data_IF_715959822466
#
_entry.id   IF_715959822466
#
_cell.length_a   1.000
_cell.length_b   1.000
_cell.length_c   1.000
_cell.angle_alpha   90.00
_cell.angle_beta   90.00
_cell.angle_gamma   90.00
#
_symmetry.space_group_name_H-M   'P 1'
#
loop_
_entity.id
_entity.type
_entity.pdbx_description
1 polymer ?
#
# COMPACT_ATOMS: atom_id res chain seq x y z
N UNK A 1 -0.47 -15.55 45.84
CA UNK A 1 -0.38 -16.04 44.90
C UNK A 1 -1.74 -15.28 43.65
N UNK A 2 -2.56 -14.92 44.14
CA UNK A 2 -3.46 -14.08 42.60
C UNK A 2 -2.95 -13.51 41.90
N UNK A 3 -1.83 -12.40 42.61
CA UNK A 3 -1.30 -10.91 41.33
C UNK A 3 -0.35 -12.09 40.38
N UNK A 4 0.38 -13.42 40.78
CA UNK A 4 0.95 -13.94 39.65
C UNK A 4 0.17 -14.55 38.46
N UNK A 5 -1.16 -14.74 38.48
CA UNK A 5 -2.20 -14.92 37.30
C UNK A 5 -2.62 -14.19 36.73
N UNK A 6 -2.61 -13.00 37.12
CA UNK A 6 -3.37 -11.22 36.64
C UNK A 6 -1.95 -10.91 36.12
N UNK A 7 -0.75 -11.48 36.47
CA UNK A 7 0.64 -10.68 35.55
C UNK A 7 0.42 -11.80 34.96
N UNK A 8 0.59 -12.47 34.36
CA UNK A 8 0.43 -13.49 33.75
C UNK A 8 -0.70 -13.26 32.00
N UNK A 9 -1.62 -12.68 32.89
CA UNK A 9 -3.05 -12.85 32.09
C UNK A 9 -2.68 -11.30 31.15
N UNK A 10 -2.16 -10.17 31.92
CA UNK A 10 -2.01 -8.93 31.93
C UNK A 10 -0.61 -8.77 30.64
N UNK A 11 0.28 -9.42 31.12
CA UNK A 11 1.13 -9.92 30.17
C UNK A 11 1.52 -10.53 29.07
N UNK A 12 0.49 -11.51 28.56
CA UNK A 12 0.00 -11.85 27.55
C UNK A 12 -0.52 -11.09 26.34
N UNK A 13 -1.75 -10.11 27.02
CA UNK A 13 -2.59 -9.30 26.65
C UNK A 13 -1.60 -8.12 25.99
N UNK A 14 -0.44 -7.67 26.72
CA UNK A 14 0.36 -6.89 26.20
C UNK A 14 0.84 -7.28 24.86
N UNK A 15 1.85 -8.85 25.14
CA UNK A 15 2.72 -9.22 24.56
C UNK A 15 1.65 -9.29 22.71
N UNK A 16 0.15 -9.73 22.73
CA UNK A 16 -0.69 -10.12 22.00
C UNK A 16 -0.63 -8.70 20.85
N UNK A 17 -1.08 -7.56 21.92
CA UNK A 17 -1.41 -6.43 21.41
C UNK A 17 -0.01 -5.83 20.98
N UNK A 18 1.16 -6.01 21.11
CA UNK A 18 2.35 -5.67 20.77
C UNK A 18 2.88 -6.31 19.58
N UNK A 19 2.38 -7.40 19.42
CA UNK A 19 2.43 -8.47 17.72
C UNK A 19 1.56 -8.01 16.82
N UNK A 20 0.33 -7.26 17.56
CA UNK A 20 -1.18 -7.05 16.47
C UNK A 20 -0.29 -5.31 15.75
N UNK A 21 0.54 -4.94 17.07
CA UNK A 21 0.96 -3.63 16.22
C UNK A 21 2.03 -3.25 15.34
N UNK A 22 3.09 -4.51 15.24
CA UNK A 22 4.34 -4.69 14.58
C UNK A 22 3.91 -5.37 13.12
N UNK A 23 2.71 -5.94 12.97
CA UNK A 23 2.51 -6.54 11.72
C UNK A 23 1.79 -5.74 11.33
N UNK A 24 0.89 -4.69 11.67
CA UNK A 24 -0.04 -3.53 11.28
C UNK A 24 0.94 -2.90 10.47
N UNK A 25 2.45 -2.33 11.33
CA UNK A 25 3.00 -1.48 11.13
C UNK A 25 3.77 -1.87 9.64
N UNK A 26 4.49 -3.62 9.62
CA UNK A 26 4.69 -4.26 8.50
C UNK A 26 3.63 -4.08 7.29
N UNK A 27 2.49 -4.21 7.74
CA UNK A 27 1.73 -4.24 6.40
C UNK A 27 0.88 -2.69 5.79
N UNK A 28 1.11 -1.57 6.67
CA UNK A 28 1.17 -0.35 6.63
C UNK A 28 2.66 -0.09 5.74
N UNK A 29 3.58 -0.05 5.90
CA UNK A 29 5.39 -0.46 5.57
C UNK A 29 4.94 -0.69 4.28
N UNK A 30 4.51 -1.77 4.16
CA UNK A 30 4.23 -2.59 2.63
C UNK A 30 3.64 -2.11 1.99
N UNK A 31 2.49 -1.76 2.20
CA UNK A 31 1.47 -0.85 1.41
C UNK A 31 1.80 0.60 0.81
N UNK A 32 2.59 1.04 1.85
CA UNK A 32 3.18 2.03 1.33
C UNK A 32 4.19 1.93 0.04
N UNK A 33 4.95 0.52 0.16
CA UNK A 33 5.82 0.19 -0.80
C UNK A 33 5.70 -0.31 -1.83
N UNK A 34 4.40 -0.44 -1.80
CA UNK A 34 3.11 -0.65 -2.93
C UNK A 34 2.68 0.37 -3.54
N UNK A 35 4.17 1.32 -4.25
CA UNK A 35 3.60 1.87 -5.69
C UNK A 35 2.22 1.19 -5.90
N UNK A 36 1.19 1.95 -5.88
CA UNK A 36 -0.35 1.38 -6.63
C UNK A 36 0.83 1.52 -8.42
N UNK A 37 0.97 0.32 -8.78
CA UNK A 37 1.52 0.37 -10.20
C UNK A 37 0.98 1.28 -10.52
N UNK A 38 1.48 2.06 -11.34
CA UNK A 38 1.67 3.42 -11.33
C UNK A 38 0.96 2.85 -13.03
N UNK A 39 -0.60 3.04 -12.85
CA UNK A 39 -1.84 2.23 -14.23
C UNK A 39 -0.45 3.22 -15.26
N UNK A 40 -0.13 2.08 -16.44
CA UNK A 40 0.91 2.48 -17.68
C UNK A 40 0.00 3.76 -18.37
N UNK A 41 -1.84 3.83 -18.08
CA UNK A 41 -2.29 4.73 -18.86
C UNK A 41 -1.84 6.52 -18.18
N UNK A 42 -1.78 5.82 -16.81
CA UNK A 42 -1.20 7.25 -15.58
C UNK A 42 -0.21 8.00 -15.98
N UNK A 43 0.72 7.15 -16.12
CA UNK A 43 2.54 7.04 -16.87
C UNK A 43 2.39 7.93 -18.11
N UNK A 44 1.65 7.21 -19.17
CA UNK A 44 1.38 8.12 -20.09
C UNK A 44 0.62 9.31 -20.29
N UNK A 45 0.21 9.16 -19.32
CA UNK A 45 -0.69 10.58 -19.14
C UNK A 45 0.26 12.00 -18.80
N UNK A 46 1.38 11.47 -17.30
CA UNK A 46 2.39 12.44 -17.15
C UNK A 46 3.26 12.53 -18.54
N UNK A 47 3.43 11.52 -18.83
CA UNK A 47 4.49 11.67 -20.52
C UNK A 47 3.73 12.69 -21.28
N UNK A 48 2.53 12.76 -21.45
CA UNK A 48 1.63 13.83 -22.40
C UNK A 48 1.70 15.37 -21.54
N UNK A 49 1.60 15.20 -20.44
CA UNK A 49 1.50 16.40 -19.88
C UNK A 49 2.72 17.54 -19.69
N UNK A 50 4.21 16.92 -19.78
CA UNK A 50 5.33 17.12 -19.82
C UNK A 50 5.29 16.90 -21.13
N UNK A 51 4.77 16.93 -22.53
CA UNK A 51 5.00 17.30 -23.45
C UNK A 51 6.21 15.83 -24.33
N UNK A 52 6.35 14.92 -23.77
CA UNK A 52 7.14 13.78 -24.27
C UNK A 52 6.51 12.98 -25.13
N UNK A 53 5.35 12.68 -25.26
CA UNK A 53 4.29 12.09 -26.01
C UNK A 53 3.32 12.89 -27.17
N UNK A 54 2.98 13.00 -28.34
CA UNK A 54 1.91 13.18 -28.42
C UNK A 54 0.91 12.79 -28.23
N UNK A 55 -0.28 13.37 -28.69
CA UNK A 55 -1.91 13.25 -28.05
C UNK A 55 -2.13 12.29 -28.86
N UNK A 56 -1.95 12.37 -29.98
CA UNK A 56 -2.30 10.96 -30.84
C UNK A 56 -1.85 9.37 -30.12
N UNK A 57 -0.74 9.37 -29.75
CA UNK A 57 -0.20 8.20 -28.99
C UNK A 57 -0.72 8.20 -27.59
N UNK A 58 -1.06 9.03 -27.14
CA UNK A 58 -1.83 9.01 -25.66
C UNK A 58 -3.12 8.71 -26.13
N UNK A 59 -3.97 9.21 -27.24
CA UNK A 59 -5.25 8.47 -27.52
C UNK A 59 -5.65 7.37 -27.89
N UNK A 60 -4.33 6.86 -28.60
CA UNK A 60 -4.33 5.41 -29.57
C UNK A 60 -4.28 4.43 -27.86
N UNK A 61 -3.20 4.80 -26.62
CA UNK A 61 -3.35 3.77 -25.93
C UNK A 61 -4.42 4.17 -25.01
N UNK A 62 -4.99 5.18 -24.93
CA UNK A 62 -6.08 4.79 -24.42
C UNK A 62 -7.62 4.28 -24.67
N UNK A 63 -7.47 4.48 -26.15
CA UNK A 63 -8.89 3.12 -26.80
C UNK A 63 -8.20 1.75 -26.49
N UNK A 64 -7.05 1.54 -26.57
CA UNK A 64 -6.59 -0.04 -26.14
C UNK A 64 -6.87 -0.72 -25.15
N UNK A 65 -7.12 0.31 -24.42
CA UNK A 65 -7.53 -0.04 -22.89
C UNK A 65 -8.71 -0.66 -22.53
N UNK A 66 -9.65 0.34 -23.30
CA UNK A 66 -10.77 0.14 -22.64
C UNK A 66 -11.34 -0.91 -23.63
N UNK A 67 -11.15 -1.80 -24.41
CA UNK A 67 -11.20 -2.93 -24.90
C UNK A 67 -10.87 -4.23 -24.40
#
# INVERSE_FOLDING_TARGET
MMTAIFMDQTFRFWLSLALVIIILGILFRFRAKKNPKKDSLELLKERFERGEISKEVYDRARKQRGK
#
